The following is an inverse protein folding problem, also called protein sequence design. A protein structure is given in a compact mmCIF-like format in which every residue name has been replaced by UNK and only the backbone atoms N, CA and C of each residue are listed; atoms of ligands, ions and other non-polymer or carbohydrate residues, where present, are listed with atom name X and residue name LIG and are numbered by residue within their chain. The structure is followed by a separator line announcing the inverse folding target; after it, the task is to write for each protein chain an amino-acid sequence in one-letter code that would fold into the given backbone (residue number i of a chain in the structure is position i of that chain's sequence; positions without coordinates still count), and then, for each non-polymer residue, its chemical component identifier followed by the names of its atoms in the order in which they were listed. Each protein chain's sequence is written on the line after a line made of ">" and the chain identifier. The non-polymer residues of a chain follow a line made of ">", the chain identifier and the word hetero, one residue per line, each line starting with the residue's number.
data_IF_259519488459
#
_entry.id   IF_259519488459
#
_cell.length_a   1.000
_cell.length_b   1.000
_cell.length_c   1.000
_cell.angle_alpha   90.00
_cell.angle_beta   90.00
_cell.angle_gamma   90.00
#
_symmetry.space_group_name_H-M   'P 1'
#
loop_
_entity.id
_entity.type
_entity.pdbx_description
1 polymer ?
#
# COMPACT_ATOMS: atom_id res chain seq x y z
N UNK A 1 -6.79 -5.84 20.28
CA UNK A 1 -6.48 -5.82 18.37
C UNK A 1 -7.50 -5.36 18.01
N UNK A 2 -7.69 -4.21 17.17
CA UNK A 2 -8.68 -3.78 16.72
C UNK A 2 -8.22 -2.78 15.44
N UNK A 3 -9.36 -3.58 14.35
CA UNK A 3 -9.29 -3.27 13.06
C UNK A 3 -10.40 -2.45 12.67
N UNK A 4 -10.07 -1.10 12.33
CA UNK A 4 -11.39 -0.20 11.66
C UNK A 4 -10.65 0.54 10.65
N UNK A 5 -11.94 0.80 9.54
CA UNK A 5 -11.73 1.66 8.48
C UNK A 5 -10.37 3.15 8.70
N UNK A 6 -9.97 3.15 7.90
CA UNK A 6 -9.32 4.89 7.60
C UNK A 6 -10.25 5.66 7.66
N UNK A 7 -10.12 6.58 8.79
CA UNK A 7 -10.86 8.04 8.94
C UNK A 7 -9.95 9.18 9.07
N UNK A 8 -10.44 10.52 9.40
CA UNK A 8 -9.60 11.04 9.90
C UNK A 8 -8.97 11.49 11.01
N UNK A 9 -9.17 10.75 12.33
CA UNK A 9 -8.83 10.63 13.25
C UNK A 9 -7.72 9.62 13.23
N UNK A 10 -7.83 8.64 12.68
CA UNK A 10 -6.46 7.49 12.51
C UNK A 10 -5.32 7.70 11.46
N UNK A 11 -6.10 8.87 10.39
CA UNK A 11 -4.82 8.51 8.97
C UNK A 11 -4.07 9.11 9.43
N UNK A 12 -3.26 10.39 10.10
CA UNK A 12 -2.31 10.42 10.75
C UNK A 12 -1.52 9.49 11.21
N UNK A 13 -1.34 8.83 11.75
CA UNK A 13 -0.92 7.63 13.22
C UNK A 13 -0.93 6.30 11.89
N UNK A 14 -1.27 6.01 10.70
CA UNK A 14 -1.37 5.59 9.92
C UNK A 14 -0.32 5.71 8.87
N UNK A 15 -0.23 6.94 8.55
CA UNK A 15 0.98 7.28 7.58
C UNK A 15 2.35 7.58 8.60
N UNK A 16 1.87 7.89 9.88
CA UNK A 16 3.60 7.46 10.44
C UNK A 16 3.93 6.27 10.80
N UNK A 17 2.86 5.56 10.54
CA UNK A 17 3.48 3.56 10.66
C UNK A 17 3.50 3.62 8.79
N UNK A 18 2.97 3.57 8.11
CA UNK A 18 3.98 3.45 6.85
C UNK A 18 5.00 4.30 6.59
N UNK A 19 5.59 5.46 7.28
CA UNK A 19 6.97 5.91 6.62
C UNK A 19 7.42 5.32 7.49
N UNK A 20 7.25 4.86 8.65
CA UNK A 20 8.56 4.10 9.20
C UNK A 20 9.14 3.09 8.95
N UNK A 21 8.43 1.83 7.64
CA UNK A 21 8.47 0.77 7.14
C UNK A 21 10.20 0.98 6.46
N UNK A 22 10.97 0.02 6.52
CA UNK A 22 12.09 -0.12 5.53
C UNK A 22 11.78 -0.46 3.91
N UNK A 23 10.52 -0.35 3.63
CA UNK A 23 10.34 -0.47 1.99
C UNK A 23 8.91 0.65 1.83
N UNK A 24 9.04 1.82 2.00
CA UNK A 24 7.81 2.72 1.25
C UNK A 24 6.95 2.62 0.35
N UNK A 25 5.98 1.70 0.24
CA UNK A 25 5.35 1.23 -1.40
C UNK A 25 4.32 2.76 -1.05
N UNK A 26 5.18 3.08 -2.20
CA UNK A 26 4.34 4.30 -2.52
C UNK A 26 2.92 4.31 -2.67
N UNK A 27 2.20 2.89 -3.15
CA UNK A 27 1.07 3.01 -3.35
C UNK A 27 0.12 2.72 -1.93
N UNK A 28 0.45 2.21 -1.11
CA UNK A 28 0.24 2.22 0.13
C UNK A 28 -0.06 3.85 0.95
N UNK A 29 1.22 4.16 0.75
CA UNK A 29 0.77 5.71 1.12
C UNK A 29 0.20 6.31 -0.07
N UNK A 30 0.14 6.36 -1.30
CA UNK A 30 -0.95 7.14 -2.21
C UNK A 30 -2.19 6.86 -1.65
N UNK A 31 -2.87 5.13 -1.77
CA UNK A 31 -3.94 4.65 -0.86
C UNK A 31 -4.61 5.05 0.39
N UNK A 32 -3.39 5.70 1.20
CA UNK A 32 -3.96 6.50 2.77
C UNK A 32 -4.31 7.97 2.29
N UNK A 33 -3.98 8.84 1.44
CA UNK A 33 -3.82 10.22 0.65
C UNK A 33 -4.78 10.52 -0.16
N UNK A 34 -4.15 10.80 -1.40
CA UNK A 34 -4.93 11.18 -2.24
C UNK A 34 -5.95 10.41 -2.92
N UNK A 35 -5.69 8.85 -3.12
CA UNK A 35 -6.82 7.93 -3.45
C UNK A 35 -7.32 7.53 -2.61
N UNK A 36 -7.65 8.17 -1.42
CA UNK A 36 -8.36 7.47 -0.38
C UNK A 36 -9.79 7.26 -0.44
N UNK A 37 -10.63 8.34 -1.26
CA UNK A 37 -11.52 7.77 -1.42
C UNK A 37 -12.19 7.54 -2.79
N UNK A 38 -10.95 6.44 -3.07
CA UNK A 38 -11.68 5.69 -4.14
C UNK A 38 -10.81 4.01 -3.70
N UNK A 39 -10.28 4.25 -2.82
CA UNK A 39 -9.68 3.19 -1.79
C UNK A 39 -11.06 2.60 -0.59
N UNK A 40 -10.85 1.43 -0.28
CA UNK A 40 -11.22 0.65 1.24
C UNK A 40 -9.90 0.63 2.00
N UNK A 41 -9.91 0.69 2.99
CA UNK A 41 -8.63 1.20 3.68
C UNK A 41 -8.88 0.44 5.08
N UNK A 42 -8.31 -0.81 5.75
CA UNK A 42 -8.34 -1.17 6.74
C UNK A 42 -7.35 -0.85 7.63
N UNK A 43 -6.50 -0.55 8.81
CA UNK A 43 -6.16 0.05 9.85
C UNK A 43 -6.08 -0.70 11.29
N UNK A 44 -5.12 -1.55 11.33
CA UNK A 44 -5.18 -2.24 12.77
C UNK A 44 -4.42 -1.64 13.86
N UNK A 45 -4.85 -1.54 14.79
CA UNK A 45 -4.24 -1.07 15.79
C UNK A 45 -3.87 -1.73 17.06
N UNK A 46 -2.57 -1.96 17.96
CA UNK A 46 -2.53 -2.99 18.89
C UNK A 46 -2.06 -1.88 20.08
N UNK A 47 -2.91 -2.00 20.83
CA UNK A 47 -3.13 -0.73 21.57
C UNK A 47 -3.44 0.54 21.30
N UNK A 48 -2.73 1.72 21.08
CA UNK A 48 -2.76 3.01 20.64
C UNK A 48 -1.66 3.03 19.84
N UNK A 49 -0.90 1.95 19.11
CA UNK A 49 0.14 2.03 18.02
C UNK A 49 -0.95 1.43 16.93
N UNK A 50 -0.91 2.27 15.54
CA UNK A 50 -0.64 1.33 14.26
C UNK A 50 0.47 0.13 13.83
N UNK A 51 -0.39 -0.80 14.25
CA UNK A 51 0.61 -2.19 13.26
C UNK A 51 0.49 -2.64 12.07
N UNK A 52 -0.19 -2.18 11.39
CA UNK A 52 -0.91 -2.55 9.79
C UNK A 52 -1.72 -2.26 9.15
N UNK A 53 -2.04 -2.09 8.17
CA UNK A 53 -2.59 -1.14 6.76
C UNK A 53 -2.80 -2.15 5.77
N UNK A 54 -4.32 -2.41 5.12
CA UNK A 54 -4.38 -2.88 4.12
C UNK A 54 -5.48 -2.31 3.63
N UNK A 55 -4.83 -2.28 2.11
CA UNK A 55 -5.72 -1.66 1.31
C UNK A 55 -6.06 -2.16 -0.19
N UNK A 56 -7.51 -1.68 -0.69
CA UNK A 56 -8.18 -2.28 -2.06
C UNK A 56 -8.29 -1.28 -2.74
N UNK A 57 -7.89 -0.74 -4.06
CA UNK A 57 -8.30 0.20 -4.89
C UNK A 57 -9.44 -0.35 -6.06
N UNK A 58 -10.83 0.73 -5.50
CA UNK A 58 -11.76 0.32 -6.28
C UNK A 58 -11.82 0.72 -8.04
N UNK A 59 -11.12 1.56 -8.72
CA UNK A 59 -11.41 2.13 -9.85
C UNK A 59 -10.33 0.91 -10.99
N UNK A 60 -9.42 -0.11 -10.08
CA UNK A 60 -8.33 -0.86 -11.11
C UNK A 60 -9.92 -2.02 -11.71
N UNK A 61 -9.61 -2.47 -12.83
CA UNK A 61 -10.40 -3.52 -13.60
C UNK A 61 -10.08 -4.79 -12.75
N UNK A 62 -9.38 -4.84 -12.10
CA UNK A 62 -9.07 -6.47 -11.56
C UNK A 62 -8.78 -6.35 -9.89
N UNK A 63 -9.15 -6.87 -8.91
CA UNK A 63 -8.94 -6.61 -7.96
C UNK A 63 -7.77 -7.10 -7.09
N UNK A 64 -7.52 -6.04 -5.87
CA UNK A 64 -6.11 -5.48 -5.48
C UNK A 64 -6.03 -6.08 -4.33
N UNK A 65 -4.90 -6.01 -3.88
CA UNK A 65 -4.96 -6.54 -2.19
C UNK A 65 -3.43 -5.85 -2.29
N UNK A 66 -3.19 -4.65 -1.34
CA UNK A 66 -1.60 -3.86 -0.75
C UNK A 66 -1.67 -4.10 0.53
N UNK A 67 -0.91 -4.33 1.24
CA UNK A 67 -1.04 -4.17 2.64
C UNK A 67 0.80 -3.90 3.42
N UNK A 68 0.39 -3.92 4.69
CA UNK A 68 1.60 -3.57 5.64
C UNK A 68 1.26 -3.91 7.13
N UNK A 69 2.21 -5.07 6.88
CA UNK A 69 1.86 -5.72 8.55
C UNK A 69 2.81 -5.98 9.41
N UNK A 70 2.86 -5.80 10.71
CA UNK A 70 4.28 -4.97 11.20
C UNK A 70 5.17 -6.38 12.33
N UNK A 71 3.83 -7.97 11.91
CA UNK A 71 4.40 -9.23 12.37
C UNK A 71 2.94 -9.94 11.46
N UNK A 72 3.47 -11.14 11.16
CA UNK A 72 2.65 -12.46 10.42
C UNK A 72 1.30 -12.38 10.78
N UNK A 73 1.18 -12.77 12.30
CA UNK A 73 0.31 -12.87 12.96
C UNK A 73 -0.91 -11.82 12.70
N UNK A 74 -0.81 -10.94 12.53
CA UNK A 74 -2.00 -9.61 12.07
C UNK A 74 -1.96 -9.73 10.76
N UNK A 75 -1.95 -10.71 9.77
CA UNK A 75 -2.24 -10.29 8.66
C UNK A 75 -3.65 -11.41 8.14
N UNK A 76 -3.90 -12.34 8.91
CA UNK A 76 -5.28 -13.11 8.90
C UNK A 76 -6.56 -12.14 9.54
N UNK A 77 -6.42 -11.90 10.56
CA UNK A 77 -7.61 -11.02 11.02
C UNK A 77 -7.65 -9.71 10.54
N UNK A 78 -6.34 -8.95 9.82
CA UNK A 78 -6.44 -7.91 8.64
C UNK A 78 -6.99 -8.39 7.30
N UNK A 79 -6.98 -9.18 6.70
CA UNK A 79 -7.17 -9.91 5.48
C UNK A 79 -8.79 -10.27 6.32
N UNK A 80 -8.82 -10.48 7.28
CA UNK A 80 -10.47 -11.14 7.48
C UNK A 80 -11.38 -9.95 6.97
N UNK A 81 -10.83 -8.77 7.66
CA UNK A 81 -11.68 -7.70 7.72
C UNK A 81 -11.98 -6.79 6.94
N UNK A 82 -11.01 -7.17 5.78
CA UNK A 82 -10.90 -6.40 4.36
C UNK A 82 -11.63 -6.96 3.58
N UNK A 83 -11.68 -8.41 3.72
CA UNK A 83 -12.93 -9.39 3.07
C UNK A 83 -14.22 -9.32 3.27
N UNK A 84 -14.40 -8.73 4.94
CA UNK A 84 -16.02 -7.94 5.68
C UNK A 84 -15.95 -6.64 4.26
N UNK A 85 -15.06 -5.59 4.35
CA UNK A 85 -14.95 -4.67 4.01
C UNK A 85 -15.64 -4.73 2.08
N UNK A 86 -14.86 -5.63 1.23
CA UNK A 86 -14.63 -5.84 -0.01
C UNK A 86 -15.13 -7.54 -0.11
N UNK A 87 -16.03 -7.92 -0.16
CA UNK A 87 -16.31 -9.12 -0.26
C UNK A 87 -15.75 -9.89 -1.40
N UNK A 88 -15.56 -9.64 -2.65
CA UNK A 88 -15.22 -10.09 -3.72
C UNK A 88 -13.57 -10.49 -3.45
N UNK A 89 -12.84 -10.11 -2.68
CA UNK A 89 -11.12 -9.96 -2.01
C UNK A 89 -11.40 -11.65 -1.75
N UNK A 90 -12.81 -12.64 -1.14
CA UNK A 90 -12.45 -13.68 -0.41
C UNK A 90 -12.75 -14.96 -1.44
N UNK A 91 -12.96 -14.45 -2.73
CA UNK A 91 -13.47 -15.45 -3.68
C UNK A 91 -12.73 -15.44 -5.00
N UNK A 92 -12.54 -14.03 -5.21
CA UNK A 92 -11.77 -13.61 -6.51
C UNK A 92 -10.49 -13.98 -6.33
N UNK A 93 -9.28 -14.08 -7.91
CA UNK A 93 -8.19 -13.91 -7.77
C UNK A 93 -7.89 -12.30 -7.32
N UNK A 94 -7.09 -12.49 -6.94
CA UNK A 94 -6.36 -10.99 -5.88
C UNK A 94 -5.30 -10.96 -7.39
N UNK A 95 -4.71 -10.01 -7.58
CA UNK A 95 -3.74 -9.20 -8.17
C UNK A 95 -2.91 -8.10 -7.36
N UNK A 96 -1.35 -8.27 -6.96
CA UNK A 96 -0.79 -7.18 -6.45
C UNK A 96 0.32 -7.46 -6.60
N UNK A 97 1.60 -6.33 -6.92
CA UNK A 97 3.02 -5.85 -6.86
C UNK A 97 3.06 -5.88 -4.90
N UNK A 98 4.18 -6.34 -4.75
CA UNK A 98 4.74 -6.08 -3.52
C UNK A 98 6.05 -6.45 -3.10
N UNK A 99 6.69 -6.14 -1.98
CA UNK A 99 7.89 -6.49 -1.33
C UNK A 99 7.74 -8.03 -1.43
N UNK A 100 8.85 -9.20 -1.97
CA UNK A 100 9.56 -10.48 -1.56
C UNK A 100 9.07 -10.78 -0.06
N UNK A 101 9.20 -10.57 0.80
CA UNK A 101 9.02 -10.12 2.01
C UNK A 101 7.31 -10.42 2.55
N UNK A 102 6.68 -9.59 1.93
CA UNK A 102 5.34 -9.40 2.32
C UNK A 102 4.99 -10.25 1.61
N UNK A 103 4.89 -11.09 0.08
CA UNK A 103 4.33 -12.25 -0.56
C UNK A 103 4.61 -13.63 0.52
N UNK A 104 6.29 -13.32 0.94
CA UNK A 104 5.98 -14.77 1.92
C UNK A 104 5.58 -14.29 3.37
N UNK A 105 4.85 -13.64 3.37
CA UNK A 105 3.86 -13.10 4.57
C UNK A 105 2.34 -13.29 3.67
N UNK A 106 2.15 -13.41 3.06
CA UNK A 106 0.90 -13.65 2.52
C UNK A 106 0.58 -15.29 2.27
N UNK A 107 1.89 -15.78 1.79
CA UNK A 107 1.93 -17.22 1.40
C UNK A 107 0.71 -18.19 1.86
N UNK A 108 1.16 -18.28 3.22
CA UNK A 108 0.27 -19.53 4.27
C UNK A 108 -0.84 -19.03 4.14
N UNK A 109 -1.54 -17.71 3.11
CA UNK A 109 -3.45 -17.09 3.68
C UNK A 109 -3.72 -17.70 2.62
N UNK A 110 -3.18 -17.29 1.18
CA UNK A 110 -3.22 -17.70 -0.22
C UNK A 110 -2.96 -18.66 -1.10
N UNK A 111 -3.57 -19.19 -1.87
CA UNK A 111 -2.99 -19.80 -2.42
C UNK A 111 -2.55 -19.50 -4.05
N UNK A 112 -1.27 -19.65 -4.76
CA UNK A 112 -1.02 -18.81 -5.33
C UNK A 112 -0.58 -19.28 -6.95
N UNK A 113 -1.40 -18.49 -7.49
CA UNK A 113 -1.91 -18.66 -8.97
C UNK A 113 0.04 -18.71 -10.18
N UNK A 114 0.05 -17.80 -9.64
CA UNK A 114 1.29 -17.47 -10.70
C UNK A 114 1.95 -16.30 -10.13
N UNK A 115 3.47 -15.99 -9.90
CA UNK A 115 4.57 -15.39 -9.33
C UNK A 115 5.57 -14.63 -10.47
N UNK A 116 6.03 -13.40 -10.18
CA UNK A 116 6.71 -12.93 -11.27
C UNK A 116 7.85 -12.03 -10.65
N UNK A 117 8.96 -12.19 -10.52
CA UNK A 117 9.66 -11.19 -9.75
C UNK A 117 9.76 -9.96 -10.96
N UNK A 118 10.20 -8.71 -10.32
CA UNK A 118 10.26 -7.45 -10.89
C UNK A 118 10.71 -6.62 -10.62
N UNK A 119 12.18 -5.98 -10.55
CA UNK A 119 12.65 -5.26 -10.34
C UNK A 119 12.45 -3.67 -10.29
N UNK A 120 11.75 -3.00 -9.19
CA UNK A 120 11.39 -1.69 -9.21
C UNK A 120 12.18 -0.98 -8.62
N UNK A 121 12.54 0.38 -9.14
CA UNK A 121 13.42 1.48 -8.63
C UNK A 121 12.15 1.81 -7.84
N UNK A 122 13.26 2.14 -6.32
CA UNK A 122 12.71 2.95 -5.25
C UNK A 122 13.15 4.09 -5.05
N UNK A 123 12.35 5.34 -5.29
CA UNK A 123 12.56 6.59 -5.40
C UNK A 123 12.69 7.31 -3.69
N UNK A 124 13.37 7.49 -2.73
CA UNK A 124 12.64 8.53 -1.70
C UNK A 124 12.61 9.34 -1.66
N UNK A 125 11.02 10.07 -1.77
CA UNK A 125 10.75 11.45 -1.82
C UNK A 125 11.66 12.52 -1.01
N UNK A 126 11.62 12.37 -0.15
CA UNK A 126 12.43 12.82 1.02
C UNK A 126 13.85 13.38 0.67
N UNK A 127 14.36 11.83 -0.20
CA UNK A 127 15.79 12.33 -0.49
C UNK A 127 16.38 13.20 -2.36
N UNK A 128 14.94 13.19 -2.69
CA UNK A 128 14.95 13.96 -4.18
C UNK A 128 14.68 14.95 -3.54
N UNK A 129 16.07 16.03 -3.85
CA UNK A 129 16.45 17.26 -3.44
C UNK A 129 16.08 17.79 -4.89
N UNK A 130 14.60 18.98 -5.11
CA UNK A 130 14.96 19.80 -6.27
C UNK A 130 16.28 20.42 -6.34
N UNK A 131 16.84 19.68 -7.99
CA UNK A 131 17.68 20.56 -7.57
C UNK A 131 17.91 21.91 -8.00
N UNK A 132 18.36 22.96 -7.66
CA UNK A 132 18.33 24.69 -7.69
C UNK A 132 18.34 24.62 -9.17
N UNK A 133 17.68 24.76 -10.34
CA UNK A 133 17.57 24.67 -11.51
C UNK A 133 16.54 25.44 -12.44
N UNK A 134 17.00 25.83 -13.59
CA UNK A 134 15.43 26.48 -14.17
C UNK A 134 14.87 25.60 -14.27
N UNK A 135 13.21 26.15 -13.69
CA UNK A 135 12.06 25.55 -13.34
C UNK A 135 11.68 24.69 -14.32
N UNK A 136 10.96 23.31 -13.96
CA UNK A 136 10.65 22.86 -15.14
C UNK A 136 9.51 23.25 -15.89
N UNK A 137 10.73 23.73 -17.50
CA UNK A 137 10.15 24.23 -18.45
C UNK A 137 9.85 22.59 -19.76
N UNK A 138 8.77 23.63 -20.24
CA UNK A 138 8.47 21.97 -21.40
C UNK A 138 9.91 22.32 -22.63
N UNK A 139 10.01 21.01 -22.94
CA UNK A 139 11.34 20.92 -23.63
C UNK A 139 10.70 21.49 -25.65
N UNK A 140 11.54 22.00 -25.91
CA UNK A 140 11.72 22.57 -26.87
C UNK A 140 12.50 21.89 -27.94
N UNK A 141 11.99 22.05 -29.49
CA UNK A 141 12.90 21.09 -30.62
C UNK A 141 14.40 21.50 -30.92
N UNK A 142 15.10 22.70 -29.91
CA UNK A 142 16.75 22.85 -29.69
C UNK A 142 16.87 21.92 -28.55
N UNK A 143 16.50 21.29 -27.75
CA UNK A 143 16.79 20.80 -26.78
C UNK A 143 16.91 19.37 -26.76
N UNK A 144 16.56 18.73 -27.88
CA UNK A 144 16.83 17.38 -28.74
C UNK A 144 18.15 17.39 -29.22
N UNK A 145 18.49 15.96 -28.96
CA UNK A 145 19.77 15.76 -29.20
C UNK A 145 19.96 15.57 -30.97
#
# INVERSE_FOLDING_TARGET
>A
MRIEPLDDNNQPAALAYLRRLPYRNAMLLSNVTQLRRQCDVMVAHSSDAVVGVATHYRALPFLNLIFAAEYGELLPPLLATMGQAVPALRQGTITGVMPAQRAAQLAPYVQLGSLTEELQMVVEPETLRERAGEGARRLRADDLP
#
